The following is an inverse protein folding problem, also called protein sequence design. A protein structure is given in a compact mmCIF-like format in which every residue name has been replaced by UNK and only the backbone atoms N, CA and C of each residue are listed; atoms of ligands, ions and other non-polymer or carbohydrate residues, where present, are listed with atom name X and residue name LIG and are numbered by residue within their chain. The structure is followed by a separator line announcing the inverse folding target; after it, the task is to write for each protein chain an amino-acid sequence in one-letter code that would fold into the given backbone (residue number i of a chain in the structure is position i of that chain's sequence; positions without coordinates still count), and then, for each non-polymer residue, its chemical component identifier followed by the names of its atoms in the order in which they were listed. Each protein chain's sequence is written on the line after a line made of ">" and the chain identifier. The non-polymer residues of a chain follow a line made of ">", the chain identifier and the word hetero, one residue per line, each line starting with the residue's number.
data_IF_846733111946
#
_entry.id   IF_846733111946
#
_cell.length_a   1.000
_cell.length_b   1.000
_cell.length_c   1.000
_cell.angle_alpha   90.00
_cell.angle_beta   90.00
_cell.angle_gamma   90.00
#
_symmetry.space_group_name_H-M   'P 1'
#
loop_
_entity.id
_entity.type
_entity.pdbx_description
1 polymer ?
#
# COMPACT_ATOMS: atom_id res chain seq x y z
N UNK A 1 2.74 -6.07 -36.14
CA UNK A 1 3.83 -4.98 -35.65
C UNK A 1 3.30 -3.93 -34.00
N UNK A 2 1.74 -4.34 -34.20
CA UNK A 2 1.12 -3.13 -33.43
C UNK A 2 0.93 -3.77 -31.80
N UNK A 3 1.04 -4.81 -31.69
CA UNK A 3 0.47 -5.45 -30.35
C UNK A 3 1.90 -5.27 -29.21
N UNK A 4 2.61 -5.38 -29.34
CA UNK A 4 4.31 -5.13 -28.88
C UNK A 4 4.28 -3.33 -28.35
N UNK A 5 4.25 -2.72 -28.95
CA UNK A 5 4.23 -1.60 -28.36
C UNK A 5 2.83 -1.00 -27.53
N UNK A 6 1.90 -1.38 -27.49
CA UNK A 6 0.81 -1.40 -26.80
C UNK A 6 1.15 -1.92 -25.22
N UNK A 7 1.98 -3.05 -25.38
CA UNK A 7 1.98 -4.41 -24.61
C UNK A 7 3.22 -3.29 -23.92
N UNK A 8 3.96 -2.73 -24.01
CA UNK A 8 4.92 -1.99 -23.80
C UNK A 8 4.65 -0.84 -22.70
N UNK A 9 3.83 -0.06 -23.45
CA UNK A 9 3.09 1.14 -23.07
C UNK A 9 2.91 0.62 -21.54
N UNK A 10 1.56 -0.65 -21.56
CA UNK A 10 0.77 -0.76 -20.75
C UNK A 10 2.24 -1.50 -19.36
N UNK A 11 3.14 -1.84 -19.43
CA UNK A 11 3.88 -2.22 -18.59
C UNK A 11 4.67 -0.95 -17.70
N UNK A 12 5.12 -0.06 -19.00
CA UNK A 12 5.69 1.44 -18.51
C UNK A 12 4.65 1.82 -17.56
N UNK A 13 3.13 2.44 -18.00
CA UNK A 13 2.29 2.63 -16.88
C UNK A 13 1.93 1.95 -15.38
N UNK A 14 2.06 0.72 -15.45
CA UNK A 14 2.20 -0.04 -14.70
C UNK A 14 3.58 0.48 -13.69
N UNK A 15 4.61 0.31 -14.06
CA UNK A 15 5.92 0.41 -13.10
C UNK A 15 5.83 1.60 -12.55
N UNK A 16 5.11 3.04 -13.70
CA UNK A 16 4.86 4.25 -12.83
C UNK A 16 3.80 4.62 -11.73
N UNK A 17 2.88 3.99 -11.64
CA UNK A 17 1.59 3.96 -11.01
C UNK A 17 1.90 3.29 -9.93
N UNK A 18 2.66 2.31 -10.00
CA UNK A 18 3.60 1.26 -9.03
C UNK A 18 4.79 2.14 -8.09
N UNK A 19 5.41 2.83 -8.25
CA UNK A 19 6.26 3.65 -7.93
C UNK A 19 5.75 5.25 -7.35
N UNK A 20 5.10 5.68 -8.35
CA UNK A 20 4.04 6.54 -7.13
C UNK A 20 3.21 6.17 -6.07
N UNK A 21 2.67 5.15 -6.32
CA UNK A 21 1.63 4.84 -4.95
C UNK A 21 2.31 4.46 -3.78
N UNK A 22 3.94 3.50 -4.26
CA UNK A 22 4.46 3.26 -3.28
C UNK A 22 5.40 4.60 -2.46
N UNK A 23 5.74 5.63 -3.35
CA UNK A 23 5.68 7.04 -2.97
C UNK A 23 5.08 7.87 -2.23
N UNK A 24 3.67 7.87 -2.32
CA UNK A 24 2.76 8.50 -1.82
C UNK A 24 2.45 7.69 -0.34
N UNK A 25 2.11 6.12 -0.37
CA UNK A 25 2.34 5.26 1.11
C UNK A 25 3.36 5.45 2.14
N UNK A 26 4.69 5.47 1.17
CA UNK A 26 5.99 6.21 2.23
C UNK A 26 5.34 7.22 2.82
N UNK A 27 5.09 8.05 2.47
CA UNK A 27 4.86 9.42 2.92
C UNK A 27 3.84 9.67 3.74
N UNK A 28 2.51 9.10 3.68
CA UNK A 28 1.43 8.72 4.48
C UNK A 28 1.83 7.91 5.97
N UNK A 29 2.46 6.83 5.42
CA UNK A 29 3.06 5.77 6.53
C UNK A 29 3.71 6.93 7.49
N UNK A 30 5.00 7.79 7.18
CA UNK A 30 5.84 8.64 7.85
C UNK A 30 4.93 9.79 8.69
N UNK A 31 3.79 10.01 8.17
CA UNK A 31 3.30 11.31 8.80
C UNK A 31 2.41 10.24 9.68
N UNK A 32 1.85 9.44 9.60
CA UNK A 32 1.09 8.55 10.31
C UNK A 32 1.86 8.22 11.75
N UNK A 33 3.08 7.31 11.53
CA UNK A 33 3.95 7.37 12.83
C UNK A 33 4.53 8.74 13.22
N UNK A 34 4.56 9.67 12.51
CA UNK A 34 5.43 10.66 13.47
C UNK A 34 4.17 11.22 14.42
N UNK A 35 3.12 11.37 13.55
CA UNK A 35 1.15 12.02 14.54
C UNK A 35 1.63 10.85 15.57
N UNK A 36 1.51 9.52 15.89
CA UNK A 36 1.61 8.80 16.99
C UNK A 36 2.77 8.59 17.70
N UNK A 37 3.32 9.01 17.66
CA UNK A 37 5.12 9.28 17.97
C UNK A 37 5.76 7.99 18.18
N UNK A 38 5.48 6.95 17.21
CA UNK A 38 6.31 5.69 17.02
C UNK A 38 7.52 5.69 16.24
N UNK A 39 7.89 4.86 16.72
CA UNK A 39 9.30 4.49 16.34
C UNK A 39 9.35 3.91 14.87
N UNK A 40 9.79 4.64 13.65
CA UNK A 40 10.01 4.20 12.56
C UNK A 40 10.87 3.39 12.05
N UNK A 41 11.81 2.78 13.21
CA UNK A 41 12.76 1.41 12.72
C UNK A 41 12.02 0.24 13.05
N UNK A 42 11.07 0.54 13.85
CA UNK A 42 10.29 -0.58 14.00
C UNK A 42 9.35 -1.32 12.88
N UNK A 43 9.96 -2.39 12.17
CA UNK A 43 9.73 -3.26 10.88
C UNK A 43 7.74 -3.56 11.31
N UNK A 44 7.82 -3.69 12.23
CA UNK A 44 6.16 -4.60 12.74
C UNK A 44 5.34 -3.52 12.46
N UNK A 45 5.62 -2.74 13.22
CA UNK A 45 4.69 -1.46 13.68
C UNK A 45 4.87 -0.45 12.14
N UNK A 46 6.18 -0.12 11.50
CA UNK A 46 5.79 0.76 9.98
C UNK A 46 4.93 -0.38 8.98
N UNK A 47 4.91 -1.47 9.20
CA UNK A 47 4.01 -2.59 8.48
C UNK A 47 2.48 -1.96 8.36
N UNK A 48 2.29 -2.13 9.75
CA UNK A 48 0.98 -2.06 10.53
C UNK A 48 0.44 -0.56 9.65
N UNK A 49 1.57 0.38 9.88
CA UNK A 49 0.88 1.64 9.19
C UNK A 49 0.52 1.93 7.73
N UNK A 50 1.42 1.52 7.04
CA UNK A 50 1.23 1.07 6.03
C UNK A 50 0.41 0.43 5.10
N UNK A 51 -0.20 -0.59 6.04
CA UNK A 51 -1.32 -1.20 5.67
C UNK A 51 -2.68 0.13 5.54
N UNK A 52 -2.63 0.64 7.05
CA UNK A 52 -3.78 1.62 7.38
C UNK A 52 -3.28 2.44 5.95
N UNK A 53 -2.45 3.13 5.32
CA UNK A 53 -2.35 4.13 4.29
C UNK A 53 -3.00 3.41 3.21
N UNK A 54 -2.80 1.93 3.26
CA UNK A 54 -3.39 1.48 1.64
C UNK A 54 -5.08 1.40 1.72
N UNK A 55 -5.29 1.46 3.17
CA UNK A 55 -7.04 0.91 3.28
C UNK A 55 -7.36 2.42 3.29
N UNK A 56 -6.50 3.79 3.64
CA UNK A 56 -6.95 4.98 3.40
C UNK A 56 -6.90 5.21 1.79
N UNK A 57 -5.81 4.72 1.37
CA UNK A 57 -6.14 5.08 -0.31
C UNK A 57 -6.76 3.80 -0.85
N UNK A 58 -8.06 3.23 -0.11
CA UNK A 58 -9.20 2.43 -0.96
C UNK A 58 -9.87 3.27 -2.41
N UNK A 59 -10.35 2.37 -3.42
CA UNK A 59 -11.18 2.91 -4.25
C UNK A 59 -9.97 4.33 -5.09
N UNK A 60 -9.02 4.71 -4.63
CA UNK A 60 -8.15 5.67 -5.54
C UNK A 60 -7.76 5.15 -6.90
N UNK A 61 -7.54 5.72 -7.47
CA UNK A 61 -7.20 4.97 -9.18
C UNK A 61 -5.71 4.37 -9.05
N UNK A 62 -5.06 4.92 -7.68
CA UNK A 62 -3.77 4.04 -7.57
C UNK A 62 -4.21 2.34 -6.98
N UNK A 63 -4.99 2.69 -6.17
CA UNK A 63 -5.61 1.43 -5.50
C UNK A 63 -6.12 0.31 -6.59
N UNK A 64 -7.14 0.95 -7.99
CA UNK A 64 -7.77 0.35 -9.19
C UNK A 64 -6.49 -0.36 -9.74
N UNK A 65 -5.33 0.38 -9.85
CA UNK A 65 -4.49 -0.26 -10.88
C UNK A 65 -3.35 -1.17 -10.27
N UNK A 66 -3.12 -1.23 -9.16
CA UNK A 66 -2.32 -1.80 -8.18
C UNK A 66 -2.92 -3.65 -8.22
N UNK A 67 -1.86 -4.61 -8.75
CA UNK A 67 -1.76 -5.79 -9.39
C UNK A 67 -2.80 -6.55 -8.27
N UNK A 68 -3.17 -7.63 -8.55
CA UNK A 68 -4.25 -8.15 -7.72
C UNK A 68 -3.66 -8.98 -6.47
N UNK A 69 -2.12 -9.60 -6.69
CA UNK A 69 -1.64 -10.10 -5.59
C UNK A 69 -1.22 -9.16 -4.72
N UNK A 70 -0.69 -8.02 -5.09
CA UNK A 70 -0.08 -6.95 -3.98
C UNK A 70 -1.35 -6.24 -3.31
N UNK A 71 -2.61 -6.28 -3.91
CA UNK A 71 -3.76 -5.62 -3.12
C UNK A 71 -4.25 -7.32 -2.20
N UNK A 72 -3.93 -8.55 -2.28
CA UNK A 72 -4.09 -9.29 -1.25
C UNK A 72 -3.21 -9.53 -0.35
N UNK A 73 -2.11 -9.13 -0.81
CA UNK A 73 -0.72 -9.19 0.66
C UNK A 73 -1.72 -7.52 1.50
N UNK A 74 -2.07 -6.40 0.96
CA UNK A 74 -2.24 -5.70 1.98
C UNK A 74 -3.82 -5.83 2.57
N UNK A 75 -4.85 -6.64 1.90
CA UNK A 75 -5.54 -6.95 2.38
C UNK A 75 -5.89 -8.41 3.64
N UNK A 76 -4.98 -9.28 3.31
CA UNK A 76 -4.57 -9.77 4.41
C UNK A 76 -4.14 -9.08 5.23
N UNK A 77 -2.96 -8.68 5.74
CA UNK A 77 -2.31 -7.55 6.85
C UNK A 77 -3.41 -6.87 7.10
N UNK A 78 -4.42 -6.00 6.50
CA UNK A 78 -5.29 -4.92 7.29
C UNK A 78 -6.39 -6.39 7.77
N UNK A 79 -6.81 -7.25 7.16
CA UNK A 79 -7.92 -8.30 7.86
C UNK A 79 -6.83 -8.70 9.17
N UNK A 80 -5.51 -9.04 9.29
CA UNK A 80 -4.85 -9.77 10.37
C UNK A 80 -4.85 -8.44 11.54
N UNK A 81 -4.26 -7.07 11.34
CA UNK A 81 -4.11 -5.84 12.04
C UNK A 81 -5.65 -5.83 12.46
N UNK A 82 -7.02 -5.91 12.05
CA UNK A 82 -8.35 -5.46 12.51
C UNK A 82 -8.76 -6.54 13.06
N UNK A 83 -8.64 -7.96 12.66
CA UNK A 83 -8.91 -8.77 13.60
C UNK A 83 -8.46 -9.76 14.20
N UNK A 84 -7.08 -9.08 14.26
CA UNK A 84 -6.07 -9.55 15.75
C UNK A 84 -6.25 -8.52 16.97
N UNK A 85 -6.70 -7.67 16.66
CA UNK A 85 -7.71 -7.11 17.83
C UNK A 85 -8.14 -8.38 18.49
N UNK A 86 -7.59 -9.42 19.44
CA UNK A 86 -8.21 -9.31 20.70
C UNK A 86 -7.87 -8.24 21.55
N UNK A 87 -9.22 -8.50 22.08
CA UNK A 87 -9.82 -6.99 23.25
C UNK A 87 -8.71 -7.35 24.13
N UNK A 88 -8.20 -6.00 24.10
CA UNK A 88 -7.32 -5.44 25.28
C UNK A 88 -8.41 -5.45 26.67
N UNK A 89 -8.06 -6.65 27.20
CA UNK A 89 -8.92 -6.78 28.74
C UNK A 89 -8.23 -5.26 29.49
#
# INVERSE_FOLDING_TARGET
>A
MGDQYQEQNEKSNRRFFSLMAQHYIGFITDALMEFDGVDPTNAMVRQSYEALAWQGLGETVLWKNMPAYEKLSFVNLINLLTNGRSKCN
#
